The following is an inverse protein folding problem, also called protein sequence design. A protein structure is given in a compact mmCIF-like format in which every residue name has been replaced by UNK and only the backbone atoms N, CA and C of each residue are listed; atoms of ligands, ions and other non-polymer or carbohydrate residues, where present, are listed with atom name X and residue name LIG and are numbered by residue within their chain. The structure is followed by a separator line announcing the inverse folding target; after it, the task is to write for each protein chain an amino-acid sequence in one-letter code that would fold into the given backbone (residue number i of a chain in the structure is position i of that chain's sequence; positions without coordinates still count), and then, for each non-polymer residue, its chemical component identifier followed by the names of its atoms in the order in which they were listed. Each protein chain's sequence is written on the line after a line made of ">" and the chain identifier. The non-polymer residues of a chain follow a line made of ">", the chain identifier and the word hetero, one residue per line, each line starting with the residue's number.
data_IF_242972288205
#
_entry.id   IF_242972288205
#
_cell.length_a   1.000
_cell.length_b   1.000
_cell.length_c   1.000
_cell.angle_alpha   90.00
_cell.angle_beta   90.00
_cell.angle_gamma   90.00
#
_symmetry.space_group_name_H-M   'P 1'
#
loop_
_entity.id
_entity.type
_entity.pdbx_description
1 polymer ?
#
# COMPACT_ATOMS: atom_id res chain seq x y z
N UNK A 1 -14.08 -0.38 -25.87
CA UNK A 1 -13.96 -0.04 -24.15
C UNK A 1 -12.48 0.32 -23.68
N UNK A 2 -11.69 1.09 -23.45
CA UNK A 2 -10.61 1.01 -22.86
C UNK A 2 -10.74 0.97 -21.16
N UNK A 3 -10.42 -0.40 -20.94
CA UNK A 3 -10.55 -0.29 -19.46
C UNK A 3 -10.42 1.16 -18.45
N UNK A 4 -11.25 1.61 -17.59
CA UNK A 4 -11.04 2.33 -17.12
C UNK A 4 -9.92 1.93 -16.16
N UNK A 5 -8.47 3.25 -16.01
CA UNK A 5 -7.77 3.78 -15.33
C UNK A 5 -8.29 3.05 -13.82
N UNK A 6 -7.26 2.37 -12.96
CA UNK A 6 -8.33 2.00 -11.43
C UNK A 6 -7.76 3.37 -10.80
N UNK A 7 -6.43 4.10 -10.84
CA UNK A 7 -6.25 5.15 -10.11
C UNK A 7 -6.92 6.38 -10.97
N UNK A 8 -7.72 6.68 -12.17
CA UNK A 8 -8.28 7.66 -12.02
C UNK A 8 -9.59 7.63 -11.44
N UNK A 9 -10.00 6.53 -11.63
CA UNK A 9 -11.42 5.88 -10.10
C UNK A 9 -11.05 6.59 -9.14
N UNK A 10 -10.12 5.91 -8.66
CA UNK A 10 -9.92 6.40 -7.38
C UNK A 10 -9.64 7.97 -7.00
N UNK A 11 -8.73 8.60 -8.13
CA UNK A 11 -9.10 10.25 -7.71
C UNK A 11 -10.39 10.59 -8.15
N UNK A 12 -11.60 10.07 -8.64
CA UNK A 12 -12.55 10.35 -8.46
C UNK A 12 -13.53 10.32 -7.61
N UNK A 13 -13.17 9.02 -6.94
CA UNK A 13 -14.15 8.89 -5.43
C UNK A 13 -13.21 9.46 -4.32
N UNK A 14 -11.93 9.76 -4.34
CA UNK A 14 -11.61 10.61 -3.61
C UNK A 14 -10.59 11.84 -3.90
N UNK A 15 -10.69 12.47 -4.55
CA UNK A 15 -9.77 13.85 -4.85
C UNK A 15 -9.02 14.44 -4.30
N UNK A 16 -7.75 14.06 -4.83
CA UNK A 16 -6.76 14.57 -3.91
C UNK A 16 -6.01 16.14 -3.73
N UNK A 17 -5.57 16.77 -2.73
CA UNK A 17 -5.63 18.24 -2.40
C UNK A 17 -4.56 18.70 -3.02
N UNK A 18 -4.84 20.06 -3.27
CA UNK A 18 -3.64 20.25 -4.10
C UNK A 18 -2.42 20.32 -3.14
N UNK A 19 -1.30 20.13 -3.53
CA UNK A 19 -0.30 19.84 -2.82
C UNK A 19 -0.16 19.32 -1.75
N UNK A 20 -0.47 18.08 -1.93
CA UNK A 20 -0.93 16.41 -1.11
C UNK A 20 0.26 15.58 -1.08
N UNK A 21 0.85 15.88 -2.31
CA UNK A 21 1.73 14.73 -3.13
C UNK A 21 3.02 14.57 -2.17
N UNK A 22 3.85 13.63 -2.63
CA UNK A 22 5.17 13.34 -2.51
C UNK A 22 5.71 13.71 -3.36
N UNK A 23 7.23 13.60 -3.28
CA UNK A 23 8.12 14.23 -4.53
C UNK A 23 8.98 12.64 -4.29
N UNK A 24 9.35 12.01 -5.14
CA UNK A 24 10.00 10.79 -5.08
C UNK A 24 10.77 10.40 -5.93
N UNK A 25 12.29 10.37 -5.82
CA UNK A 25 13.17 10.23 -6.70
C UNK A 25 12.97 8.44 -7.01
N UNK A 26 12.62 8.37 -7.67
CA UNK A 26 11.81 7.35 -8.23
C UNK A 26 13.59 6.25 -8.73
N UNK A 27 14.13 6.98 -9.62
CA UNK A 27 15.17 5.92 -9.62
C UNK A 27 16.45 5.55 -8.82
N UNK A 28 16.49 6.36 -7.91
CA UNK A 28 17.38 5.74 -6.74
C UNK A 28 16.84 4.77 -5.67
N UNK A 29 15.26 5.32 -5.56
CA UNK A 29 14.66 4.04 -4.80
C UNK A 29 14.85 2.74 -5.78
N UNK A 30 14.34 2.81 -7.05
CA UNK A 30 14.31 1.60 -7.76
C UNK A 30 15.77 0.88 -7.73
N UNK A 31 16.48 1.50 -7.67
CA UNK A 31 18.13 0.82 -7.60
C UNK A 31 18.47 0.76 -6.32
N UNK A 32 17.61 1.15 -4.92
CA UNK A 32 17.87 0.97 -3.88
C UNK A 32 17.39 -0.80 -3.59
N UNK A 33 16.44 -1.13 -3.88
CA UNK A 33 15.09 -2.16 -4.41
C UNK A 33 15.15 -2.95 -4.84
N UNK A 34 15.72 -2.65 -6.33
CA UNK A 34 16.55 -3.79 -6.96
C UNK A 34 15.58 -4.20 -7.72
N UNK A 35 14.55 -3.56 -7.96
CA UNK A 35 12.91 -3.62 -8.60
C UNK A 35 12.55 -2.24 -9.00
N UNK A 36 11.55 -2.38 -10.34
CA UNK A 36 10.95 -1.29 -10.67
C UNK A 36 9.12 -1.56 -9.83
N UNK A 37 8.91 -0.38 -9.55
CA UNK A 37 7.74 -0.01 -8.67
C UNK A 37 6.24 -0.20 -9.91
N UNK A 38 5.11 -0.68 -9.48
CA UNK A 38 4.13 -0.59 -10.21
C UNK A 38 3.60 1.14 -10.26
N UNK A 39 3.53 1.26 -11.71
CA UNK A 39 3.49 2.84 -12.24
C UNK A 39 2.00 3.17 -11.46
N UNK A 40 0.97 2.55 -11.37
CA UNK A 40 -0.40 3.02 -10.52
C UNK A 40 0.01 3.60 -8.88
N UNK A 41 0.69 2.79 -8.42
CA UNK A 41 1.53 3.16 -7.09
C UNK A 41 2.50 4.93 -7.46
N UNK A 42 3.46 4.44 -7.92
CA UNK A 42 4.29 6.26 -8.40
C UNK A 42 3.35 7.07 -8.19
N UNK A 43 2.28 6.87 -9.38
CA UNK A 43 0.78 8.27 -9.23
C UNK A 43 0.61 8.25 -7.55
N UNK A 44 -0.34 7.26 -7.37
CA UNK A 44 -0.89 7.20 -6.07
C UNK A 44 0.50 7.86 -5.03
N UNK A 45 1.05 8.34 -4.97
CA UNK A 45 2.71 8.47 -3.97
C UNK A 45 2.66 10.04 -4.46
N UNK A 46 2.49 10.14 -5.96
CA UNK A 46 2.87 11.99 -6.07
C UNK A 46 1.87 12.49 -6.38
N UNK A 47 0.41 11.94 -5.97
CA UNK A 47 -0.54 12.91 -5.68
C UNK A 47 -1.11 12.80 -4.21
N UNK A 48 -1.29 11.68 -3.83
CA UNK A 48 -1.89 11.66 -1.80
C UNK A 48 -0.15 11.84 -1.16
N UNK A 49 0.76 11.42 -1.41
CA UNK A 49 1.80 11.43 -0.63
C UNK A 49 1.91 10.10 0.20
N UNK A 50 2.11 10.61 1.86
CA UNK A 50 2.27 9.52 2.59
C UNK A 50 0.65 9.66 3.29
N UNK A 51 -0.37 8.48 3.31
CA UNK A 51 -1.13 8.79 2.81
C UNK A 51 -1.83 7.25 3.78
N UNK A 52 -3.01 7.89 4.72
CA UNK A 52 -3.55 7.05 5.65
C UNK A 52 -5.32 7.18 5.19
N UNK A 53 -5.90 5.91 4.54
CA UNK A 53 -7.10 6.04 3.47
C UNK A 53 -8.20 5.57 5.44
N UNK A 54 -9.30 6.51 5.49
CA UNK A 54 -10.45 6.05 6.38
C UNK A 54 -10.03 6.25 7.68
N UNK A 55 -9.07 6.64 7.83
CA UNK A 55 -8.14 6.45 9.26
C UNK A 55 -7.61 4.86 9.48
N UNK A 56 -7.66 3.88 8.49
CA UNK A 56 -7.80 2.64 8.55
C UNK A 56 -6.27 1.49 8.15
N UNK A 57 -6.28 2.76 6.80
CA UNK A 57 -5.03 1.31 5.87
C UNK A 57 -4.47 2.94 5.63
N UNK A 58 -2.76 2.74 6.42
CA UNK A 58 -1.88 3.48 5.27
C UNK A 58 -0.65 2.95 4.78
N UNK A 59 -0.71 3.37 3.84
CA UNK A 59 0.01 3.33 1.94
C UNK A 59 1.37 3.99 2.65
N UNK A 60 2.38 3.25 2.47
CA UNK A 60 3.94 3.80 2.87
C UNK A 60 4.75 4.22 1.44
N UNK A 61 4.88 5.33 1.55
CA UNK A 61 6.12 5.73 0.32
C UNK A 61 7.52 4.99 0.90
N UNK A 62 8.17 4.86 -0.66
CA UNK A 62 9.20 3.99 -0.45
C UNK A 62 10.50 5.06 -0.18
N UNK A 63 11.66 4.28 0.62
CA UNK A 63 12.52 5.22 0.41
C UNK A 63 13.96 4.56 0.44
N UNK A 64 15.32 5.18 0.53
CA UNK A 64 16.74 4.26 0.41
C UNK A 64 16.85 4.45 1.33
N UNK A 65 16.60 4.85 2.56
CA UNK A 65 16.83 4.59 4.03
C UNK A 65 16.10 5.15 4.82
N UNK A 66 16.24 4.68 6.24
CA UNK A 66 15.21 5.27 7.15
C UNK A 66 15.71 6.77 7.87
N UNK A 67 14.58 7.45 7.43
CA UNK A 67 15.55 8.97 8.36
C UNK A 67 15.77 8.91 9.75
N UNK A 68 17.06 10.18 9.66
CA UNK A 68 17.24 10.15 11.27
C UNK A 68 16.18 10.26 12.72
N UNK A 69 15.18 10.58 11.86
CA UNK A 69 13.71 10.94 13.17
C UNK A 69 13.07 9.87 13.33
N UNK A 70 13.31 8.59 12.73
CA UNK A 70 12.63 7.46 13.09
C UNK A 70 13.58 6.37 14.00
N UNK A 71 12.91 5.41 14.52
CA UNK A 71 13.76 4.18 15.30
C UNK A 71 14.62 3.45 13.85
N UNK A 72 15.62 3.18 14.39
CA UNK A 72 16.90 3.38 13.30
C UNK A 72 17.21 3.82 11.97
N UNK A 73 17.65 5.13 12.33
CA UNK A 73 18.07 5.60 11.26
C UNK A 73 19.44 5.06 10.53
N UNK A 74 19.35 5.38 8.99
CA UNK A 74 19.95 4.82 7.99
C UNK A 74 19.91 3.44 7.67
N UNK A 75 18.64 3.00 8.36
CA UNK A 75 18.53 1.46 8.36
C UNK A 75 18.14 1.84 6.20
N UNK A 76 18.55 0.44 5.40
CA UNK A 76 18.11 0.49 4.19
C UNK A 76 16.55 0.09 4.20
N UNK A 77 15.69 0.94 3.12
CA UNK A 77 14.82 1.01 2.28
C UNK A 77 13.46 1.47 3.30
N UNK A 78 13.92 2.16 4.44
CA UNK A 78 13.42 2.77 5.04
C UNK A 78 11.67 2.12 6.05
N UNK A 79 11.03 3.04 6.27
CA UNK A 79 9.85 2.22 7.37
C UNK A 79 9.34 1.05 6.27
N UNK A 80 8.84 1.07 4.91
CA UNK A 80 8.22 0.02 3.89
C UNK A 80 9.50 -0.70 3.77
N UNK A 81 10.45 -0.82 4.12
CA UNK A 81 11.54 -1.64 4.40
C UNK A 81 11.83 -2.23 5.49
N UNK A 82 11.24 -1.87 6.33
CA UNK A 82 11.01 -2.61 8.02
C UNK A 82 9.61 -3.12 7.87
N UNK A 83 8.95 -2.63 7.42
CA UNK A 83 7.68 -3.65 7.65
C UNK A 83 7.18 -4.67 6.53
N UNK A 84 8.53 -4.73 5.26
CA UNK A 84 8.45 -6.03 4.07
C UNK A 84 9.02 -7.02 5.37
N UNK A 85 9.98 -6.59 5.55
CA UNK A 85 11.29 -7.93 6.53
C UNK A 85 10.03 -8.51 7.48
N UNK A 86 9.24 -7.88 8.34
CA UNK A 86 8.05 -8.04 9.21
C UNK A 86 7.29 -8.86 9.01
N UNK A 87 6.85 -8.73 7.48
CA UNK A 87 5.81 -9.74 6.58
C UNK A 87 6.69 -10.90 6.15
N UNK A 88 7.52 -10.68 5.94
CA UNK A 88 8.44 -12.23 5.52
C UNK A 88 8.77 -13.17 6.58
N UNK A 89 8.65 -12.35 8.03
CA UNK A 89 9.18 -13.13 8.78
C UNK A 89 7.32 -13.85 9.11
N UNK A 90 6.74 -12.69 9.06
CA UNK A 90 4.97 -13.30 9.54
C UNK A 90 4.72 -14.56 8.34
N UNK A 91 5.27 -14.33 6.99
CA UNK A 91 4.94 -15.21 5.62
C UNK A 91 5.77 -16.86 6.40
N UNK A 92 6.95 -16.56 6.93
CA UNK A 92 7.58 -17.91 6.94
C UNK A 92 7.02 -18.50 8.78
N UNK A 93 6.46 -17.73 9.73
CA UNK A 93 6.24 -17.85 10.73
C UNK A 93 4.93 -18.97 10.52
N UNK A 94 3.84 -18.28 9.55
CA UNK A 94 2.26 -19.05 9.09
C UNK A 94 2.53 -20.10 8.20
N UNK A 95 3.53 -20.00 7.23
CA UNK A 95 3.47 -21.35 6.45
C UNK A 95 1.77 -21.32 5.65
N UNK A 96 1.76 -20.41 4.78
CA UNK A 96 0.44 -20.33 3.96
C UNK A 96 0.60 -21.81 3.48
N UNK A 97 -0.66 -21.94 3.32
CA UNK A 97 -0.90 -23.38 2.12
C UNK A 97 -1.64 -22.50 0.79
N UNK A 98 -1.35 -22.80 -0.72
CA UNK A 98 -2.49 -22.38 -1.59
C UNK A 98 -2.10 -21.25 -2.11
N UNK A 99 -1.43 -20.78 -1.79
CA UNK A 99 -0.49 -19.87 -2.27
C UNK A 99 1.24 -20.03 -2.72
N UNK A 100 1.18 -20.22 -3.92
CA UNK A 100 2.59 -20.18 -4.24
C UNK A 100 3.46 -19.31 -4.10
N UNK A 101 4.39 -19.09 -3.10
CA UNK A 101 5.11 -17.65 -3.52
C UNK A 101 6.32 -17.80 -2.22
N UNK A 102 7.23 -17.02 -2.13
CA UNK A 102 8.31 -17.36 -1.60
C UNK A 102 8.50 -16.11 -0.80
N UNK A 103 9.07 -15.94 0.97
CA UNK A 103 9.13 -14.50 1.53
C UNK A 103 9.73 -13.85 1.11
N UNK A 104 11.22 -13.80 -0.03
CA UNK A 104 11.75 -12.78 -1.00
C UNK A 104 11.09 -11.72 -2.02
N UNK A 105 9.59 -12.46 -2.26
CA UNK A 105 8.86 -11.87 -3.17
C UNK A 105 7.76 -11.00 -2.90
N UNK A 106 7.91 -10.88 -1.42
CA UNK A 106 7.08 -10.03 -0.84
C UNK A 106 7.89 -8.58 -0.82
N UNK A 107 6.92 -7.54 -1.28
CA UNK A 107 7.15 -6.24 -0.28
C UNK A 107 5.77 -5.60 -0.61
N UNK A 108 6.07 -5.22 1.00
CA UNK A 108 4.88 -4.53 2.11
C UNK A 108 4.58 -3.26 1.19
N UNK A 109 3.38 -2.35 1.02
CA UNK A 109 3.00 -1.10 0.48
C UNK A 109 1.92 -0.46 1.64
N UNK A 110 1.82 -1.19 2.41
CA UNK A 110 0.38 -0.99 3.36
C UNK A 110 0.16 -1.84 4.59
N UNK A 111 -0.12 -0.86 5.70
CA UNK A 111 -0.80 -1.63 7.17
C UNK A 111 -1.85 -1.43 7.54
N UNK A 112 -2.72 -1.84 8.38
CA UNK A 112 -4.02 -1.17 8.84
C UNK A 112 -3.86 -0.98 10.28
N UNK A 113 -4.57 -0.29 10.65
CA UNK A 113 -4.65 -0.10 12.50
C UNK A 113 -4.96 -1.40 12.93
N UNK A 114 -5.44 -2.35 11.83
CA UNK A 114 -5.82 -3.71 12.67
C UNK A 114 -3.85 -5.22 12.63
N UNK A 115 -3.30 -4.16 12.11
CA UNK A 115 -2.24 -4.98 11.70
C UNK A 115 -2.71 -6.04 10.54
N UNK A 116 -3.53 -5.77 9.82
CA UNK A 116 -3.34 -6.19 8.90
C UNK A 116 -2.20 -5.98 7.27
N UNK A 117 -1.50 -6.63 6.97
CA UNK A 117 -0.38 -6.63 6.27
C UNK A 117 -0.98 -6.74 4.62
N UNK A 118 -0.22 -5.49 3.47
CA UNK A 118 -1.01 -5.41 1.95
C UNK A 118 0.33 -5.32 1.33
N UNK A 119 0.86 -6.02 0.56
CA UNK A 119 1.73 -6.29 0.28
C UNK A 119 1.44 -6.76 -1.42
N UNK A 120 2.69 -6.76 -2.22
CA UNK A 120 2.70 -7.37 -3.20
C UNK A 120 3.43 -8.62 -3.76
N UNK A 121 2.98 -9.29 -4.42
CA UNK A 121 3.35 -10.65 -4.85
C UNK A 121 4.39 -9.86 -6.14
N UNK A 122 6.11 -9.71 -6.14
CA UNK A 122 6.91 -8.99 -7.05
C UNK A 122 7.45 -9.99 -8.62
N UNK A 123 6.53 -10.65 -9.06
CA UNK A 123 7.12 -11.40 -9.79
C UNK A 123 6.57 -11.01 -11.35
N UNK A 124 7.04 -11.16 -11.90
CA UNK A 124 7.22 -10.58 -13.70
C UNK A 124 7.23 -8.69 -13.76
N UNK A 125 6.23 -8.67 -14.63
CA UNK A 125 5.77 -6.99 -14.75
C UNK A 125 5.30 -6.74 -13.69
N UNK A 126 5.85 -5.22 -13.28
CA UNK A 126 5.10 -4.67 -12.08
C UNK A 126 3.69 -3.97 -12.31
N UNK A 127 3.47 -3.35 -13.36
CA UNK A 127 1.77 -3.24 -13.64
C UNK A 127 1.11 -4.68 -13.20
N UNK A 128 1.43 -5.68 -13.34
CA UNK A 128 0.50 -7.00 -13.00
C UNK A 128 0.75 -7.90 -11.37
N UNK A 129 1.79 -6.98 -10.45
CA UNK A 129 1.63 -8.13 -9.18
C UNK A 129 0.72 -7.88 -8.60
N UNK A 130 0.40 -8.92 -8.29
CA UNK A 130 -0.88 -9.33 -7.32
C UNK A 130 -1.00 -8.98 -5.96
N UNK A 131 -2.05 -8.32 -5.23
CA UNK A 131 -2.23 -7.87 -3.99
C UNK A 131 -2.00 -9.22 -3.09
N UNK A 132 -1.38 -9.00 -1.83
CA UNK A 132 -1.55 -10.62 -0.91
C UNK A 132 -1.65 -9.25 0.23
N UNK A 133 -2.50 -9.70 0.77
CA UNK A 133 -3.56 -9.52 2.39
C UNK A 133 -3.17 -10.60 3.95
N UNK A 134 -2.40 -10.35 4.36
CA UNK A 134 -2.34 -11.01 5.80
C UNK A 134 -3.47 -10.18 6.37
N UNK A 135 -4.25 -11.04 7.12
CA UNK A 135 -5.89 -10.71 8.24
C UNK A 135 -5.11 -10.99 9.56
N UNK A 136 -4.74 -10.18 10.19
CA UNK A 136 -4.04 -10.63 11.41
C UNK A 136 -5.09 -11.26 12.29
N UNK A 137 -5.89 -10.76 12.01
CA UNK A 137 -7.70 -11.19 13.21
C UNK A 137 -7.55 -12.63 12.90
N UNK A 138 -7.55 -13.14 11.34
CA UNK A 138 -8.08 -14.48 10.92
C UNK A 138 -6.91 -15.13 10.77
N UNK A 139 -5.67 -14.55 10.90
CA UNK A 139 -4.57 -15.11 10.53
C UNK A 139 -4.05 -16.09 9.36
N UNK A 140 -4.76 -15.36 8.57
CA UNK A 140 -5.07 -16.13 7.19
C UNK A 140 -3.97 -15.04 5.77
N UNK A 141 -3.87 -15.84 5.05
CA UNK A 141 -3.22 -14.53 3.63
C UNK A 141 -4.23 -14.93 2.67
N UNK A 142 -4.52 -13.89 2.07
CA UNK A 142 -5.59 -13.95 0.56
C UNK A 142 -4.81 -13.13 -0.77
N UNK A 143 -4.53 -14.15 -1.80
CA UNK A 143 -4.11 -13.55 -3.04
C UNK A 143 -5.59 -12.81 -3.56
N UNK A 144 -5.18 -11.75 -4.34
CA UNK A 144 -6.22 -10.84 -4.87
C UNK A 144 -5.18 -10.82 -6.44
N UNK A 145 -6.12 -11.47 -7.61
CA UNK A 145 -4.94 -11.18 -9.14
C UNK A 145 -4.92 -9.76 -10.02
N UNK A 146 -5.29 -8.92 -8.79
CA UNK A 146 -5.09 -7.41 -9.69
C UNK A 146 -3.95 -6.23 -8.65
N UNK A 147 -3.77 -5.32 -9.26
CA UNK A 147 -2.82 -4.44 -8.70
C UNK A 147 -3.66 -3.44 -7.72
N UNK A 148 -2.33 -2.67 -6.68
CA UNK A 148 -3.07 -2.05 -5.75
C UNK A 148 -4.06 -1.12 -5.96
N UNK A 149 -4.47 -0.23 -6.67
CA UNK A 149 -5.11 1.02 -7.03
C UNK A 149 -6.21 0.43 -7.31
N UNK A 150 -6.39 -0.99 -8.20
CA UNK A 150 -7.83 -1.91 -8.60
C UNK A 150 -8.15 -2.33 -7.21
N UNK A 151 -7.40 -2.94 -6.21
CA UNK A 151 -7.83 -3.57 -5.06
C UNK A 151 -8.44 -2.15 -4.15
N UNK A 152 -8.08 -1.12 -4.12
CA UNK A 152 -8.43 0.03 -3.26
C UNK A 152 -9.44 0.82 -3.77
N UNK A 153 -9.90 0.87 -5.10
CA UNK A 153 -11.07 0.95 -5.51
C UNK A 153 -12.37 0.00 -5.56
N UNK A 154 -12.00 -1.33 -5.40
CA UNK A 154 -12.82 -2.56 -5.05
C UNK A 154 -13.46 -2.11 -3.68
N UNK A 155 -12.61 -1.57 -2.72
CA UNK A 155 -12.62 -1.35 -1.13
C UNK A 155 -13.91 -0.76 -1.10
N UNK A 156 -13.28 0.15 -1.36
CA UNK A 156 -13.89 1.50 -1.07
C UNK A 156 -15.47 1.32 -2.00
N UNK A 157 -15.73 0.55 -2.74
CA UNK A 157 -17.00 0.33 -4.02
C UNK A 157 -17.55 -0.63 -3.38
N UNK A 158 -17.35 -1.41 -2.32
CA UNK A 158 -17.72 -2.76 -1.92
C UNK A 158 -17.48 -4.08 -2.89
N UNK A 159 -17.04 -3.96 -4.33
CA UNK A 159 -17.31 -4.64 -5.20
C UNK A 159 -16.71 -5.96 -4.50
N UNK A 160 -17.37 -7.35 -5.24
CA UNK A 160 -16.56 -8.58 -5.36
C UNK A 160 -15.51 -8.79 -5.35
N UNK A 161 -14.48 -10.01 -4.70
CA UNK A 161 -13.40 -10.44 -5.17
C UNK A 161 -12.55 -9.83 -4.10
N UNK A 162 -13.15 -9.09 -3.08
CA UNK A 162 -11.96 -8.38 -2.14
C UNK A 162 -12.85 -8.47 -0.68
N UNK A 163 -13.43 -9.40 -0.45
CA UNK A 163 -13.96 -9.99 0.70
C UNK A 163 -13.17 -10.08 2.13
N UNK A 164 -11.85 -9.88 2.15
CA UNK A 164 -10.77 -10.10 3.17
C UNK A 164 -11.13 -8.85 3.78
N UNK A 165 -11.86 -7.53 3.08
CA UNK A 165 -11.95 -6.62 3.35
C UNK A 165 -13.50 -5.78 4.47
N UNK A 166 -14.19 -7.03 4.34
CA UNK A 166 -15.61 -6.80 4.55
C UNK A 166 -15.77 -6.34 6.09
N UNK A 167 -16.57 -5.25 6.71
CA UNK A 167 -16.70 -4.97 7.80
C UNK A 167 -15.69 -3.96 8.15
N UNK A 168 -14.38 -3.31 7.35
CA UNK A 168 -13.42 -2.87 7.75
C UNK A 168 -14.38 -1.05 7.62
N UNK A 169 -13.47 -0.20 8.39
CA UNK A 169 -14.07 1.07 7.99
C UNK A 169 -13.87 1.75 6.01
N UNK A 170 -13.25 1.06 5.87
CA UNK A 170 -13.10 1.28 4.20
C UNK A 170 -13.83 0.81 3.26
N UNK A 171 -14.72 -0.39 3.84
CA UNK A 171 -15.96 -0.92 3.33
C UNK A 171 -17.05 -0.44 2.43
N UNK A 172 -17.23 -0.09 1.40
CA UNK A 172 -18.15 0.48 0.71
C UNK A 172 -18.02 1.77 1.47
N UNK A 173 -17.26 2.67 1.87
CA UNK A 173 -17.08 4.10 3.00
C UNK A 173 -18.01 4.84 1.70
N UNK A 174 -19.61 5.95 2.01
CA UNK A 174 -20.21 6.67 1.37
C UNK A 174 -19.14 8.20 1.30
N UNK A 175 -18.82 8.16 2.33
CA UNK A 175 -17.87 9.55 1.82
C UNK A 175 -15.66 9.04 2.61
N UNK A 176 -15.69 8.75 1.86
CA UNK A 176 -14.21 8.33 1.47
C UNK A 176 -13.51 9.19 2.39
N UNK A 177 -12.13 9.06 3.16
CA UNK A 177 -11.36 10.14 3.65
C UNK A 177 -10.42 9.66 3.32
N UNK A 178 -9.09 10.99 3.44
CA UNK A 178 -8.11 10.41 3.85
C UNK A 178 -6.60 11.47 4.74
N UNK A 179 -6.31 10.90 5.21
CA UNK A 179 -4.95 12.15 5.42
C UNK A 179 -3.95 11.79 5.14
N UNK A 180 -3.06 12.99 5.33
CA UNK A 180 -1.47 12.65 4.88
C UNK A 180 -0.16 13.64 5.78
N UNK A 181 0.82 13.89 5.67
CA UNK A 181 1.25 13.98 6.52
C UNK A 181 1.68 15.84 6.25
N UNK A 182 1.18 16.30 5.30
CA UNK A 182 1.28 17.48 4.85
C UNK A 182 -0.25 18.30 5.34
N UNK A 183 -1.10 17.61 5.02
CA UNK A 183 -2.70 17.95 6.07
C UNK A 183 -2.64 18.23 7.44
N UNK A 184 -1.80 17.32 8.07
CA UNK A 184 -1.89 17.61 9.44
C UNK A 184 -0.43 18.35 9.94
N UNK A 185 0.52 18.38 9.35
CA UNK A 185 1.22 19.93 9.29
C UNK A 185 0.15 21.44 9.01
N UNK A 186 -0.73 21.33 7.97
CA UNK A 186 -1.51 22.30 7.60
C UNK A 186 -2.47 22.54 8.70
N UNK A 187 -2.68 21.41 9.63
CA UNK A 187 -3.79 21.51 10.82
C UNK A 187 -3.23 21.80 11.72
N UNK A 188 -2.26 21.80 11.96
CA UNK A 188 -1.66 21.76 13.21
C UNK A 188 -0.99 23.45 13.36
N UNK A 189 -0.54 23.68 12.22
CA UNK A 189 -0.03 25.47 12.12
C UNK A 189 -1.23 26.31 11.97
N UNK A 190 -2.60 26.22 12.08
CA UNK A 190 -3.36 27.10 12.60
C UNK A 190 -3.94 27.77 13.98
#
# INVERSE_FOLDING_TARGET
>A
MAARNSFEVLTELLPPWPGSGLAVDWAAVEEAWGLEFPSDYKNLITHYGDVLFGEYLEVIPPSTVTPATCDEPGAPRGGMGFITADTRDTWADTEPTGIDAEPEELVTWGAAISADLFCWLTRGEPSKWPVLVYSRGDDAWTQHDFGMTEFLVRVLTAQPGVETMEGTMLWGDRNPSYLNSAERRRAQGK
#
